data_IF_122863806660
#
_entry.id   IF_122863806660
#
_cell.length_a   1.000
_cell.length_b   1.000
_cell.length_c   1.000
_cell.angle_alpha   90.00
_cell.angle_beta   90.00
_cell.angle_gamma   90.00
#
_symmetry.space_group_name_H-M   'P 1'
#
loop_
_entity.id
_entity.type
_entity.pdbx_description
1 polymer ?
#
# COMPACT_ATOMS: atom_id res chain seq x y z
N UNK A 1 18.73 -35.14 -34.03
CA UNK A 1 17.73 -34.18 -34.01
C UNK A 1 16.83 -34.56 -32.90
N UNK A 2 16.47 -35.80 -32.21
CA UNK A 2 15.52 -35.91 -31.29
C UNK A 2 16.40 -35.29 -29.88
N UNK A 3 17.67 -35.10 -29.28
CA UNK A 3 17.97 -34.95 -28.35
C UNK A 3 17.95 -32.81 -28.16
N UNK A 4 18.35 -32.69 -29.19
CA UNK A 4 17.79 -31.53 -29.29
C UNK A 4 16.34 -30.88 -29.48
N UNK A 5 15.84 -31.98 -29.55
CA UNK A 5 13.98 -31.17 -29.81
C UNK A 5 13.84 -32.15 -27.91
N UNK A 6 14.28 -32.65 -27.21
CA UNK A 6 14.64 -32.98 -25.85
C UNK A 6 14.61 -31.79 -25.21
N UNK A 7 15.90 -31.68 -25.45
CA UNK A 7 16.66 -29.93 -25.03
C UNK A 7 15.88 -28.73 -24.77
N UNK A 8 15.32 -28.44 -25.84
CA UNK A 8 14.53 -27.60 -25.90
C UNK A 8 13.02 -27.46 -25.46
N UNK A 9 12.30 -28.50 -25.82
CA UNK A 9 11.08 -29.22 -25.09
C UNK A 9 11.25 -29.42 -22.86
N UNK A 10 12.73 -29.28 -22.61
CA UNK A 10 13.17 -29.15 -21.42
C UNK A 10 13.44 -27.93 -20.48
N UNK A 11 14.08 -26.78 -21.96
CA UNK A 11 13.71 -25.63 -21.53
C UNK A 11 12.47 -25.04 -21.75
N UNK A 12 11.13 -25.41 -21.99
CA UNK A 12 9.91 -24.81 -22.33
C UNK A 12 9.72 -24.91 -21.15
N UNK A 13 9.61 -26.23 -20.91
CA UNK A 13 8.86 -26.89 -19.27
C UNK A 13 9.89 -25.79 -18.46
N UNK A 14 10.89 -25.85 -18.07
CA UNK A 14 11.76 -25.41 -16.84
C UNK A 14 11.55 -23.50 -17.35
N UNK A 15 11.12 -22.78 -18.47
CA UNK A 15 10.67 -21.39 -18.75
C UNK A 15 9.19 -21.57 -17.95
N UNK A 16 8.49 -22.19 -18.12
CA UNK A 16 7.21 -22.19 -18.13
C UNK A 16 6.71 -22.64 -16.17
N UNK A 17 7.48 -23.79 -16.04
CA UNK A 17 7.27 -23.95 -14.51
C UNK A 17 8.01 -22.79 -13.94
N UNK A 18 8.85 -21.69 -13.81
CA UNK A 18 9.31 -20.86 -13.29
C UNK A 18 8.46 -19.30 -13.49
N UNK A 19 7.74 -19.46 -14.61
CA UNK A 19 6.55 -18.78 -15.20
C UNK A 19 5.55 -18.84 -14.10
N UNK A 20 5.02 -20.09 -13.81
CA UNK A 20 4.31 -20.26 -12.64
C UNK A 20 4.53 -20.37 -11.41
N UNK A 21 5.60 -20.60 -10.76
CA UNK A 21 6.19 -20.36 -9.63
C UNK A 21 6.31 -18.50 -9.62
N UNK A 22 6.81 -17.74 -10.32
CA UNK A 22 7.19 -15.88 -10.10
C UNK A 22 5.21 -15.74 -10.01
N UNK A 23 4.29 -15.88 -10.78
CA UNK A 23 3.53 -15.56 -10.97
C UNK A 23 2.53 -15.73 -9.43
N UNK A 24 2.28 -17.08 -9.28
CA UNK A 24 1.36 -17.88 -8.56
C UNK A 24 1.97 -18.68 -7.46
N UNK A 25 2.63 -18.24 -7.16
CA UNK A 25 3.74 -19.42 -6.06
C UNK A 25 4.78 -18.18 -4.88
N UNK A 26 5.74 -17.78 -5.04
CA UNK A 26 6.32 -16.96 -4.53
C UNK A 26 5.77 -15.43 -3.83
N UNK A 27 6.03 -14.84 -3.26
CA UNK A 27 5.40 -13.81 -1.94
C UNK A 27 6.14 -12.85 -1.62
N UNK A 28 7.40 -13.00 -2.36
CA UNK A 28 8.99 -11.62 -1.48
C UNK A 28 8.62 -10.18 -2.80
N UNK A 29 8.48 -10.56 -3.85
CA UNK A 29 8.27 -9.87 -4.91
C UNK A 29 7.55 -10.21 -5.54
N UNK A 30 6.68 -8.79 -5.62
CA UNK A 30 5.81 -7.72 -6.45
C UNK A 30 5.65 -7.72 -7.81
N UNK A 31 7.36 -7.20 -7.83
CA UNK A 31 7.64 -7.08 -9.70
C UNK A 31 7.47 -8.84 -10.21
N UNK A 32 8.38 -9.66 -9.82
CA UNK A 32 8.06 -10.95 -10.26
C UNK A 32 6.32 -11.19 -10.33
N UNK A 33 5.89 -10.93 -9.54
CA UNK A 33 4.47 -11.90 -9.53
C UNK A 33 4.19 -10.54 -11.08
N UNK A 34 4.15 -9.47 -11.95
CA UNK A 34 3.43 -8.81 -12.47
C UNK A 34 4.35 -9.13 -13.61
N UNK A 35 5.69 -9.32 -13.61
CA UNK A 35 6.32 -9.69 -14.46
C UNK A 35 7.11 -10.87 -14.33
N UNK A 36 6.55 -11.89 -14.35
CA UNK A 36 7.52 -13.15 -14.17
C UNK A 36 8.37 -13.37 -15.19
N UNK A 37 9.49 -14.20 -14.77
CA UNK A 37 10.98 -14.01 -15.66
C UNK A 37 11.29 -12.83 -16.13
N UNK A 38 10.87 -12.03 -17.02
CA UNK A 38 11.30 -10.65 -17.21
C UNK A 38 11.72 -10.09 -15.71
N UNK A 39 10.58 -9.46 -15.23
CA UNK A 39 11.56 -9.21 -13.92
C UNK A 39 12.06 -9.16 -13.26
N UNK A 40 13.19 -10.44 -13.20
CA UNK A 40 14.29 -11.18 -12.68
C UNK A 40 15.33 -9.95 -13.85
N UNK A 41 15.07 -8.95 -14.58
CA UNK A 41 16.55 -8.54 -15.76
C UNK A 41 16.69 -7.27 -15.01
N UNK A 42 15.18 -6.97 -14.39
CA UNK A 42 15.35 -5.53 -13.40
C UNK A 42 16.32 -5.37 -12.45
N UNK A 43 16.99 -6.57 -11.44
CA UNK A 43 17.68 -6.81 -11.07
C UNK A 43 19.36 -6.86 -11.37
N UNK A 44 19.30 -7.21 -12.43
CA UNK A 44 20.22 -7.65 -13.54
C UNK A 44 21.08 -6.12 -13.74
N UNK A 45 19.98 -5.86 -14.69
CA UNK A 45 19.88 -3.89 -14.92
C UNK A 45 20.12 -2.76 -13.78
N UNK A 46 19.90 -3.39 -12.38
CA UNK A 46 19.81 -2.34 -11.06
C UNK A 46 21.59 -2.71 -10.64
N UNK A 47 22.14 -3.49 -11.02
CA UNK A 47 23.21 -3.96 -10.52
C UNK A 47 24.13 -3.19 -11.76
N UNK A 48 23.81 -3.29 -13.37
CA UNK A 48 24.24 -2.67 -13.93
C UNK A 48 24.57 -0.72 -14.29
N UNK A 49 23.02 -0.39 -13.66
CA UNK A 49 23.30 0.98 -12.86
C UNK A 49 24.14 1.74 -13.32
N UNK A 50 25.05 1.45 -12.46
CA UNK A 50 26.45 3.12 -11.95
C UNK A 50 26.79 2.64 -13.32
N UNK A 51 27.46 1.54 -14.20
CA UNK A 51 28.13 1.57 -15.13
C UNK A 51 27.68 2.45 -16.23
N UNK A 52 26.55 2.03 -16.30
CA UNK A 52 25.39 2.63 -17.75
C UNK A 52 25.37 4.17 -17.54
N UNK A 53 24.60 4.57 -16.14
CA UNK A 53 25.01 5.65 -15.48
C UNK A 53 26.42 6.95 -15.78
N UNK A 54 27.43 6.21 -16.18
CA UNK A 54 28.88 6.85 -16.22
C UNK A 54 28.86 7.25 -17.57
N UNK A 55 28.49 6.61 -18.57
CA UNK A 55 29.06 6.50 -19.53
C UNK A 55 28.07 6.82 -20.45
N UNK A 56 26.58 6.45 -20.52
CA UNK A 56 25.25 6.80 -21.11
C UNK A 56 24.15 7.89 -20.41
N UNK A 57 24.21 8.17 -19.12
CA UNK A 57 23.56 8.64 -18.08
C UNK A 57 23.76 10.40 -18.01
N UNK A 58 22.61 11.04 -17.96
CA UNK A 58 22.73 12.35 -17.73
C UNK A 58 22.45 12.36 -16.24
N UNK A 59 23.45 12.99 -15.48
CA UNK A 59 23.62 12.88 -13.59
C UNK A 59 22.55 13.65 -13.46
N UNK A 60 21.89 14.79 -13.93
CA UNK A 60 21.04 15.49 -13.45
C UNK A 60 19.29 15.04 -13.32
N UNK A 61 19.31 14.05 -14.31
CA UNK A 61 17.64 13.97 -14.57
C UNK A 61 17.10 12.78 -13.82
N UNK A 62 18.50 11.89 -12.99
CA UNK A 62 17.79 10.97 -12.43
C UNK A 62 18.07 10.88 -10.86
N UNK A 63 17.04 10.67 -9.91
CA UNK A 63 17.71 10.32 -8.22
C UNK A 63 18.62 9.31 -8.42
N UNK A 64 19.31 9.47 -6.91
CA UNK A 64 20.51 8.56 -6.71
C UNK A 64 20.39 7.19 -6.36
N UNK A 65 21.43 6.52 -6.20
CA UNK A 65 21.06 5.27 -6.07
C UNK A 65 20.75 4.89 -4.53
N UNK A 66 21.48 5.80 -3.49
CA UNK A 66 21.51 5.88 -1.93
C UNK A 66 19.89 6.22 -1.31
N UNK A 67 19.32 7.12 -2.19
CA UNK A 67 17.78 7.35 -2.09
C UNK A 67 16.96 6.77 -1.96
N UNK A 68 17.28 5.66 -3.39
CA UNK A 68 16.45 4.57 -3.39
C UNK A 68 16.34 3.51 -2.66
N UNK A 69 18.04 3.15 -2.16
CA UNK A 69 17.92 2.02 -1.46
C UNK A 69 17.52 2.72 0.06
N UNK A 70 17.33 3.91 0.51
CA UNK A 70 17.00 4.67 1.81
C UNK A 70 15.27 4.14 1.47
N UNK A 71 14.71 4.55 0.86
CA UNK A 71 13.37 4.01 0.62
C UNK A 71 12.77 2.66 0.63
N UNK A 72 14.24 1.77 -0.43
CA UNK A 72 13.65 0.20 0.18
C UNK A 72 14.27 -0.42 1.02
N UNK A 73 14.80 -0.10 1.99
CA UNK A 73 15.10 -0.54 3.29
C UNK A 73 13.90 0.15 3.99
N UNK A 74 13.74 0.95 4.41
CA UNK A 74 12.38 1.54 4.47
C UNK A 74 11.05 0.96 4.45
N UNK A 75 10.80 0.58 3.62
CA UNK A 75 9.68 -0.20 3.08
C UNK A 75 9.75 -1.58 3.36
N UNK A 76 11.45 -2.26 3.76
CA UNK A 76 11.46 -3.36 3.92
C UNK A 76 11.48 -3.85 5.57
N UNK A 77 11.49 -2.84 6.17
CA UNK A 77 11.95 -2.56 8.02
C UNK A 77 13.53 -3.31 7.93
N UNK A 78 13.95 -2.27 6.90
CA UNK A 78 15.65 -2.56 7.67
C UNK A 78 16.25 -0.97 7.98
N UNK A 79 17.29 -1.48 8.52
CA UNK A 79 18.14 -0.13 8.74
C UNK A 79 18.50 1.20 7.53
N UNK A 80 17.66 1.91 7.88
CA UNK A 80 18.00 3.54 7.06
C UNK A 80 19.00 3.97 7.22
N UNK A 81 20.43 3.68 8.08
CA UNK A 81 21.52 4.29 8.05
C UNK A 81 22.24 4.12 7.23
N UNK A 82 22.52 5.41 6.48
CA UNK A 82 23.39 5.17 5.08
C UNK A 82 24.74 6.37 5.86
N UNK A 83 26.07 6.02 5.62
CA UNK A 83 27.03 6.65 6.03
C UNK A 83 27.17 7.29 4.81
N UNK A 84 27.42 8.75 5.20
CA UNK A 84 26.96 10.01 3.95
C UNK A 84 28.68 10.83 4.69
N UNK A 85 29.47 10.76 3.02
CA UNK A 85 30.28 11.12 3.18
C UNK A 85 29.85 12.81 2.27
N UNK A 86 30.20 14.27 2.76
CA UNK A 86 29.98 15.34 1.94
C UNK A 86 31.34 15.75 1.45
N UNK A 87 30.73 14.71 0.24
CA UNK A 87 32.01 15.20 -1.20
C UNK A 87 31.47 16.31 -1.95
N UNK A 88 30.32 16.95 -2.15
CA UNK A 88 30.28 17.89 -2.52
C UNK A 88 29.44 19.49 -1.47
N UNK A 89 29.71 20.33 -1.46
CA UNK A 89 28.98 21.37 -0.64
C UNK A 89 27.41 21.12 -0.88
N UNK A 90 26.89 21.05 0.18
CA UNK A 90 25.73 21.03 0.41
C UNK A 90 25.09 22.74 -0.23
N UNK A 91 24.33 22.32 -1.55
CA UNK A 91 23.69 24.08 -2.04
C UNK A 91 22.99 24.59 -0.72
N UNK A 92 23.01 25.87 -0.64
CA UNK A 92 22.21 26.19 0.73
C UNK A 92 20.98 25.30 1.43
N UNK A 93 21.39 25.09 2.64
CA UNK A 93 20.28 24.32 3.56
C UNK A 93 18.90 24.82 3.46
N UNK A 94 17.89 24.76 2.67
CA UNK A 94 16.54 25.09 2.62
C UNK A 94 15.93 25.43 4.07
N UNK A 95 16.05 24.65 4.82
CA UNK A 95 16.13 24.85 6.49
C UNK A 95 17.87 24.27 6.94
N UNK A 96 17.70 25.53 8.17
CA UNK A 96 19.05 24.52 9.07
C UNK A 96 18.30 24.45 10.55
N UNK A 97 18.25 23.12 10.43
CA UNK A 97 18.50 22.64 12.23
C UNK A 97 19.69 23.44 13.44
N UNK A 98 19.10 24.16 13.50
CA UNK A 98 20.87 24.70 14.92
C UNK A 98 20.68 23.62 16.03
N UNK A 99 21.77 23.41 16.02
CA UNK A 99 22.08 22.31 17.50
C UNK A 99 21.89 23.41 18.42
N UNK A 100 21.20 22.69 19.06
CA UNK A 100 21.03 23.76 20.77
C UNK A 100 21.66 23.02 21.86
N UNK A 101 22.47 24.23 22.19
CA UNK A 101 23.21 23.57 23.40
C UNK A 101 22.99 22.97 24.82
N UNK A 102 21.25 23.49 25.19
CA UNK A 102 20.97 23.14 25.97
C UNK A 102 19.61 22.24 25.30
N UNK A 103 19.78 21.15 25.55
CA UNK A 103 18.40 20.52 25.08
C UNK A 103 17.20 20.27 25.90
N UNK A 104 16.29 20.04 26.08
CA UNK A 104 15.09 19.79 26.45
C UNK A 104 15.53 18.32 27.70
N UNK A 105 15.14 17.86 28.83
CA UNK A 105 14.75 16.53 28.93
C UNK A 105 13.68 16.17 28.62
N UNK A 106 13.53 14.34 28.27
CA UNK A 106 12.06 13.92 27.81
C UNK A 106 10.93 14.17 28.59
N UNK A 107 11.61 14.67 29.79
CA UNK A 107 10.00 14.98 30.81
C UNK A 107 10.06 17.18 30.32
N UNK A 108 10.14 17.65 29.78
CA UNK A 108 10.44 18.82 29.31
C UNK A 108 9.57 18.80 28.36
N UNK A 109 9.90 17.79 27.51
CA UNK A 109 9.29 17.98 26.13
C UNK A 109 7.78 17.83 25.81
N UNK A 110 6.97 18.46 25.35
CA UNK A 110 5.71 18.66 25.10
C UNK A 110 5.55 17.33 24.25
N UNK A 111 4.27 16.61 24.20
CA UNK A 111 4.15 15.49 23.74
C UNK A 111 2.75 15.46 22.89
N UNK A 112 2.37 16.21 23.24
CA UNK A 112 0.88 16.82 22.34
C UNK A 112 1.66 17.62 20.82
N UNK A 113 0.91 16.34 19.99
CA UNK A 113 1.26 17.02 18.52
C UNK A 113 -0.04 17.43 17.58
N UNK A 114 -1.02 17.55 18.77
CA UNK A 114 -2.12 18.06 17.89
C UNK A 114 -1.64 19.26 17.29
N UNK A 115 -3.09 19.65 15.80
CA UNK A 115 -3.19 20.87 15.20
C UNK A 115 -4.40 21.19 15.04
N UNK A 116 -4.79 22.84 15.89
CA UNK A 116 -6.33 22.50 15.65
C UNK A 116 -6.87 23.52 14.23
N UNK A 117 -7.20 22.74 13.39
CA UNK A 117 -8.05 23.84 12.14
C UNK A 117 -9.54 23.89 12.52
N UNK A 118 -9.57 25.58 12.32
CA UNK A 118 -10.74 26.19 11.73
C UNK A 118 -11.29 26.41 14.02
N UNK A 119 -10.25 26.81 14.55
CA UNK A 119 -10.42 26.59 16.34
C UNK A 119 -12.01 27.86 16.42
N UNK A 120 -12.03 28.23 15.39
CA UNK A 120 -13.52 29.48 15.68
C UNK A 120 -14.85 28.70 15.20
N UNK A 121 -14.64 27.60 14.40
CA UNK A 121 -15.56 26.75 13.66
C UNK A 121 -16.90 26.26 15.27
N UNK A 122 -17.76 25.90 15.28
CA UNK A 122 -18.47 25.47 16.20
C UNK A 122 -18.01 23.63 16.36
N UNK A 123 -17.55 22.96 15.45
CA UNK A 123 -16.73 21.64 15.73
C UNK A 123 -15.53 22.07 14.27
N UNK A 124 -14.13 22.15 15.55
CA UNK A 124 -12.65 22.74 15.07
C UNK A 124 -12.27 21.80 14.88
N UNK A 125 -11.70 21.08 13.77
CA UNK A 125 -10.79 19.58 13.49
C UNK A 125 -9.35 19.59 14.14
N UNK A 126 -9.39 18.59 15.60
CA UNK A 126 -7.81 18.42 15.85
C UNK A 126 -7.67 17.04 15.48
N UNK A 127 -6.06 17.46 15.24
CA UNK A 127 -5.29 16.46 14.39
C UNK A 127 -4.97 15.46 15.19
N UNK A 128 -4.59 14.23 15.45
CA UNK A 128 -4.18 13.61 16.32
C UNK A 128 -1.88 13.40 16.22
N UNK A 129 -1.48 14.33 14.90
CA UNK A 129 -0.61 14.27 14.56
C UNK A 129 -0.18 15.36 13.77
N UNK A 130 1.34 16.27 13.55
CA UNK A 130 1.20 17.23 13.17
C UNK A 130 1.86 16.68 11.44
N UNK A 131 2.08 15.54 11.91
CA UNK A 131 2.09 14.69 9.72
C UNK A 131 0.80 14.66 9.81
N UNK A 132 0.64 14.52 8.53
CA UNK A 132 -0.28 14.62 7.63
C UNK A 132 -0.46 14.17 6.04
N UNK A 133 -0.97 13.03 5.59
CA UNK A 133 -0.96 12.72 4.29
C UNK A 133 -1.85 14.05 3.15
N UNK A 134 -0.59 14.74 2.53
CA UNK A 134 -1.88 15.75 1.77
C UNK A 134 -2.95 14.79 0.63
N UNK A 135 -3.32 15.42 0.00
CA UNK A 135 -4.78 15.47 -0.80
C UNK A 135 -4.15 14.20 -2.34
N UNK A 136 -4.30 13.16 -2.32
CA UNK A 136 -4.39 12.07 -3.97
C UNK A 136 -5.84 11.59 -4.06
N UNK A 137 -6.20 11.94 -5.15
CA UNK A 137 -7.15 11.12 -5.38
C UNK A 137 -7.43 9.40 -6.02
N UNK A 138 -8.04 8.61 -5.36
CA UNK A 138 -8.51 7.35 -5.38
C UNK A 138 -9.07 7.38 -6.83
N UNK A 139 -8.51 6.35 -7.80
CA UNK A 139 -7.53 6.83 -9.30
C UNK A 139 -6.45 6.99 -9.71
N UNK A 140 -5.98 8.38 -9.34
CA UNK A 140 -4.56 8.86 -9.49
C UNK A 140 -3.32 7.80 -8.93
N UNK A 141 -4.16 7.51 -7.38
CA UNK A 141 -3.27 6.41 -6.89
C UNK A 141 -4.28 4.80 -7.31
N UNK A 142 -3.36 3.50 -7.08
CA UNK A 142 -4.06 2.83 -7.58
C UNK A 142 -4.87 2.33 -5.65
N UNK A 143 -5.63 1.26 -5.88
CA UNK A 143 -6.48 0.93 -4.60
C UNK A 143 -5.45 0.31 -3.62
N UNK A 144 -4.80 -0.52 -3.76
CA UNK A 144 -4.12 -0.79 -2.71
C UNK A 144 -2.98 -0.12 -2.01
N UNK A 145 -2.63 1.18 -3.24
CA UNK A 145 -1.61 2.39 -2.97
C UNK A 145 -2.83 2.76 -1.87
N UNK A 146 -3.95 3.50 -1.63
CA UNK A 146 -4.86 4.07 -0.86
C UNK A 146 -5.03 3.46 0.42
N UNK A 147 -5.09 2.00 0.22
CA UNK A 147 -5.34 1.40 1.18
C UNK A 147 -4.19 0.97 2.11
N UNK A 148 -2.92 0.89 1.15
CA UNK A 148 -1.63 0.96 2.31
C UNK A 148 -1.99 1.88 3.12
N UNK A 149 -2.20 3.30 2.31
CA UNK A 149 -2.01 4.87 3.02
C UNK A 149 -2.94 4.81 4.21
N UNK A 150 -4.02 4.62 4.16
CA UNK A 150 -5.38 4.19 5.26
C UNK A 150 -4.85 3.70 6.13
N UNK A 151 -4.24 2.39 6.00
CA UNK A 151 -3.34 1.22 7.62
C UNK A 151 -2.47 1.98 8.34
N UNK A 152 -1.40 2.89 7.17
CA UNK A 152 -0.57 3.29 8.13
C UNK A 152 -0.76 4.62 8.50
N UNK A 153 -1.78 5.25 7.98
CA UNK A 153 -2.31 6.57 9.03
C UNK A 153 -3.00 6.11 10.10
N UNK A 154 -4.02 5.20 9.75
CA UNK A 154 -4.34 4.29 11.51
C UNK A 154 -3.59 3.97 12.03
N UNK A 155 -2.30 3.39 11.83
CA UNK A 155 -1.10 2.94 13.20
C UNK A 155 -0.27 3.62 13.43
N UNK A 156 -0.06 5.10 12.68
CA UNK A 156 0.35 5.83 13.10
C UNK A 156 -0.36 7.21 13.40
N UNK A 157 -1.56 7.42 13.54
CA UNK A 157 -2.44 7.97 14.34
C UNK A 157 -2.33 9.85 13.12
N UNK A 158 -2.11 9.45 12.23
CA UNK A 158 -2.25 10.69 11.04
C UNK A 158 -3.42 11.17 10.40
N UNK A 159 -3.68 12.26 10.26
CA UNK A 159 -4.67 12.38 8.98
C UNK A 159 -4.26 11.97 7.68
N UNK A 160 -5.52 11.31 7.42
CA UNK A 160 -5.43 11.17 4.94
C UNK A 160 -6.60 12.31 4.77
N UNK A 161 -6.13 12.87 3.51
CA UNK A 161 -6.76 13.48 2.69
C UNK A 161 -7.57 12.62 1.81
N UNK A 162 -8.60 12.25 1.15
CA UNK A 162 -9.19 11.89 0.06
C UNK A 162 -8.64 12.09 -1.20
N UNK A 163 -8.15 13.79 -1.24
CA UNK A 163 -8.33 14.00 -2.88
C UNK A 163 -9.80 14.26 -3.32
N UNK A 164 -9.77 14.47 -4.78
CA UNK A 164 -10.66 14.69 -5.63
C UNK A 164 -11.26 13.74 -6.06
N UNK A 165 -10.79 12.36 -5.93
CA UNK A 165 -11.73 10.73 -5.86
C UNK A 165 -12.72 10.70 -5.24
N UNK A 166 -12.84 11.50 -4.29
CA UNK A 166 -13.88 11.23 -2.99
C UNK A 166 -13.54 9.75 -2.18
N UNK A 167 -14.46 9.73 -1.45
CA UNK A 167 -14.28 8.67 -0.22
C UNK A 167 -15.09 6.93 -0.87
N UNK A 168 -14.36 6.36 -1.17
CA UNK A 168 -14.38 5.35 -1.38
C UNK A 168 -14.05 3.89 -0.19
N UNK A 169 -14.63 2.86 -0.67
CA UNK A 169 -14.43 1.59 0.26
C UNK A 169 -13.01 1.39 0.45
N UNK A 170 -12.22 1.76 -0.39
CA UNK A 170 -10.93 1.98 0.16
C UNK A 170 -10.27 2.51 1.28
N UNK A 171 -11.31 3.76 1.52
CA UNK A 171 -10.55 4.01 3.09
C UNK A 171 -11.17 3.55 4.52
N UNK A 172 -11.87 2.79 4.09
CA UNK A 172 -12.80 1.71 4.89
C UNK A 172 -11.94 0.43 5.07
N UNK A 173 -11.03 0.35 4.94
CA UNK A 173 -10.28 -1.07 5.15
C UNK A 173 -9.81 -0.96 6.29
N UNK A 174 -9.27 -0.19 7.44
CA UNK A 174 -9.25 -0.87 8.73
C UNK A 174 -10.52 -0.91 9.83
N UNK A 175 -11.82 -0.50 8.87
CA UNK A 175 -12.81 -0.34 9.88
C UNK A 175 -13.38 -1.90 9.74
N UNK A 176 -12.88 -2.71 10.89
CA UNK A 176 -13.76 -4.14 11.27
C UNK A 176 -15.16 -4.26 12.55
N UNK A 177 -15.06 -3.39 13.28
CA UNK A 177 -15.86 -3.23 14.00
C UNK A 177 -16.82 -2.14 13.97
N UNK A 178 -17.84 -2.84 12.63
CA UNK A 178 -18.87 -2.35 11.58
C UNK A 178 -20.39 -3.18 12.47
N UNK A 179 -21.66 -2.34 11.92
CA UNK A 179 -22.50 -2.86 11.95
C UNK A 179 -22.96 -2.94 10.76
N UNK A 180 -23.90 -3.86 10.37
CA UNK A 180 -24.21 -4.16 9.24
C UNK A 180 -25.48 -3.56 8.78
N UNK A 181 -26.40 -2.59 9.13
CA UNK A 181 -27.23 -1.80 8.94
C UNK A 181 -26.71 -0.42 7.89
N UNK A 182 -25.46 -0.20 7.97
CA UNK A 182 -24.66 0.91 7.44
C UNK A 182 -23.67 0.10 6.17
N UNK A 183 -23.05 -0.93 6.82
CA UNK A 183 -22.19 -1.98 5.84
C UNK A 183 -22.62 -3.62 5.06
N UNK A 184 -22.65 -3.23 3.83
CA UNK A 184 -23.22 -4.57 3.01
C UNK A 184 -22.08 -5.12 3.03
N UNK A 185 -22.05 -6.58 3.93
CA UNK A 185 -21.56 -7.53 3.65
C UNK A 185 -22.01 -8.92 2.88
N UNK A 186 -20.92 -9.37 1.82
CA UNK A 186 -21.17 -10.47 1.03
C UNK A 186 -20.14 -11.51 1.41
N UNK A 187 -20.72 -12.66 1.49
CA UNK A 187 -20.17 -14.02 1.89
C UNK A 187 -20.48 -15.19 0.71
N UNK A 188 -19.18 -15.80 0.72
CA UNK A 188 -19.31 -17.27 -0.43
C UNK A 188 -20.33 -18.27 0.07
N UNK A 189 -21.23 -18.91 -0.53
CA UNK A 189 -22.12 -20.09 0.10
C UNK A 189 -20.31 -21.09 1.19
N UNK A 190 -20.97 -21.85 1.71
CA UNK A 190 -19.82 -23.54 2.71
C UNK A 190 -19.04 -23.74 1.30
N UNK A 191 -19.81 -23.99 -0.08
CA UNK A 191 -19.11 -24.67 -0.89
C UNK A 191 -18.05 -23.94 -1.32
N UNK A 192 -18.40 -22.46 -1.79
CA UNK A 192 -17.47 -21.16 -2.74
C UNK A 192 -16.10 -21.28 -1.38
N UNK A 193 -16.17 -20.95 0.14
CA UNK A 193 -15.37 -20.67 1.41
C UNK A 193 -14.61 -21.62 1.08
N UNK A 194 -14.95 -23.12 0.82
CA UNK A 194 -14.08 -24.36 0.60
C UNK A 194 -13.03 -24.33 -0.44
N UNK A 195 -13.49 -23.96 -1.79
CA UNK A 195 -12.89 -23.53 -2.56
C UNK A 195 -11.74 -22.27 -2.35
N UNK A 196 -12.53 -21.68 -2.24
CA UNK A 196 -11.37 -20.15 -1.58
C UNK A 196 -10.32 -20.69 -0.94
N UNK A 197 -10.47 -21.63 0.39
CA UNK A 197 -9.59 -22.26 1.01
C UNK A 197 -8.20 -23.20 0.34
N UNK A 198 -8.77 -23.93 -0.48
CA UNK A 198 -8.20 -24.57 -1.15
C UNK A 198 -7.40 -23.78 -1.86
N UNK A 199 -7.96 -22.52 -2.88
CA UNK A 199 -7.01 -21.68 -3.54
C UNK A 199 -5.52 -20.97 -3.19
N UNK A 200 -6.53 -20.65 -1.59
CA UNK A 200 -5.36 -20.32 -0.80
C UNK A 200 -3.99 -20.57 -0.51
N UNK A 201 -3.99 -22.11 -0.11
CA UNK A 201 -2.96 -23.44 -0.34
C UNK A 201 -2.21 -23.21 -1.89
N UNK A 202 -3.23 -23.57 -2.59
CA UNK A 202 -2.35 -23.66 -4.06
C UNK A 202 -1.47 -22.04 -4.91
N UNK A 203 -2.04 -21.43 -4.25
CA UNK A 203 -1.70 -19.65 -4.84
C UNK A 203 -1.29 -18.70 -3.78
N UNK A 204 -1.14 -17.44 -4.37
CA UNK A 204 -1.41 -16.22 -3.49
C UNK A 204 -2.43 -15.90 -3.03
N UNK A 205 -2.39 -15.43 -1.96
CA UNK A 205 -3.85 -14.70 -1.34
C UNK A 205 -4.57 -13.81 -2.09
N UNK A 206 -3.88 -12.88 -2.72
CA UNK A 206 -4.64 -12.11 -3.74
C UNK A 206 -5.07 -12.44 -5.02
N UNK A 207 -4.73 -13.25 -5.72
CA UNK A 207 -5.13 -14.49 -6.89
C UNK A 207 -6.28 -15.51 -6.09
N UNK A 208 -5.90 -15.58 -4.90
CA UNK A 208 -7.35 -16.60 -3.99
C UNK A 208 -8.37 -15.75 -3.95
N UNK A 209 -8.13 -14.71 -3.50
CA UNK A 209 -9.22 -13.20 -3.10
C UNK A 209 -9.97 -13.01 -4.87
N UNK A 210 -8.93 -12.70 -5.82
CA UNK A 210 -9.43 -12.24 -6.76
C UNK A 210 -10.22 -13.27 -7.14
N UNK A 211 -10.24 -14.94 -7.14
CA UNK A 211 -10.62 -15.93 -7.74
C UNK A 211 -11.73 -16.14 -6.66
N UNK A 212 -12.08 -15.86 -5.90
CA UNK A 212 -13.43 -15.81 -4.83
C UNK A 212 -14.47 -14.80 -5.00
N UNK A 213 -13.57 -13.23 -5.36
CA UNK A 213 -14.35 -12.60 -5.89
C UNK A 213 -15.16 -12.92 -7.30
N UNK A 214 -14.55 -13.55 -8.06
CA UNK A 214 -15.13 -13.84 -9.41
C UNK A 214 -16.37 -14.89 -9.11
N UNK A 215 -16.23 -15.77 -8.25
CA UNK A 215 -17.25 -16.63 -7.55
C UNK A 215 -18.43 -16.04 -7.25
N UNK A 216 -18.03 -15.34 -6.74
CA UNK A 216 -19.48 -14.78 -5.54
C UNK A 216 -20.12 -13.74 -6.30
N UNK A 217 -19.75 -12.56 -7.07
CA UNK A 217 -20.38 -11.94 -7.57
C UNK A 217 -20.33 -11.94 -8.90
N UNK A 218 -19.69 -13.18 -9.76
CA UNK A 218 -19.64 -13.44 -11.04
C UNK A 218 -19.97 -12.32 -12.28
N UNK A 219 -20.98 -11.57 -12.52
CA UNK A 219 -21.21 -10.69 -13.32
C UNK A 219 -21.42 -9.10 -12.99
N UNK A 220 -21.31 -8.76 -11.81
CA UNK A 220 -21.81 -7.80 -10.80
C UNK A 220 -20.68 -7.05 -11.13
N UNK A 221 -21.28 -5.42 -12.18
CA UNK A 221 -20.42 -4.71 -12.34
C UNK A 221 -19.38 -3.90 -11.21
N UNK A 222 -20.54 -4.33 -9.90
CA UNK A 222 -19.82 -3.66 -8.32
C UNK A 222 -19.10 -4.41 -8.04
N UNK A 223 -18.03 -5.25 -8.63
CA UNK A 223 -17.52 -6.45 -7.57
C UNK A 223 -16.80 -5.98 -6.81
N UNK A 224 -15.82 -5.20 -8.21
CA UNK A 224 -14.53 -4.28 -7.95
C UNK A 224 -14.66 -3.37 -6.31
N UNK A 225 -15.67 -2.77 -6.36
CA UNK A 225 -15.95 -1.72 -5.43
C UNK A 225 -15.77 -2.32 -3.70
N UNK A 226 -16.01 -3.82 -3.55
CA UNK A 226 -15.84 -4.26 -2.62
C UNK A 226 -14.31 -4.41 -2.32
N UNK A 227 -13.79 -4.03 -0.71
CA UNK A 227 -12.81 -4.85 0.18
C UNK A 227 -12.86 -6.27 0.33
N UNK A 228 -11.87 -6.97 0.92
CA UNK A 228 -11.93 -7.92 1.36
C UNK A 228 -11.52 -8.02 2.76
N UNK A 229 -12.30 -8.38 3.78
CA UNK A 229 -11.80 -8.60 4.52
C UNK A 229 -11.37 -9.74 5.24
N UNK A 230 -9.87 -9.88 5.64
CA UNK A 230 -9.05 -10.95 5.95
C UNK A 230 -9.42 -11.64 7.13
N UNK A 231 -9.97 -11.08 8.01
CA UNK A 231 -10.49 -11.87 9.65
C UNK A 231 -12.06 -12.70 9.03
N UNK A 232 -13.05 -11.82 8.82
CA UNK A 232 -14.25 -12.13 8.56
C UNK A 232 -14.45 -12.96 7.67
N UNK A 233 -13.17 -13.11 6.27
CA UNK A 233 -12.94 -13.97 5.21
C UNK A 233 -14.53 -13.03 4.61
N UNK A 234 -14.31 -12.47 4.28
CA UNK A 234 -15.99 -11.99 3.23
C UNK A 234 -15.12 -10.50 2.64
N UNK A 235 -16.59 -10.35 1.73
CA UNK A 235 -16.50 -9.14 0.85
C UNK A 235 -17.19 -7.99 1.57
N UNK A 236 -17.07 -6.93 1.42
CA UNK A 236 -17.50 -5.63 2.28
C UNK A 236 -17.61 -4.20 1.85
N UNK A 237 -18.50 -2.93 1.96
CA UNK A 237 -18.23 -1.76 1.68
C UNK A 237 -18.98 -1.42 2.04
N UNK A 238 -19.11 0.13 2.39
CA UNK A 238 -20.92 0.70 3.06
C UNK A 238 -21.10 0.82 2.12
N UNK A 239 -22.63 0.73 2.64
CA UNK A 239 -24.47 0.44 1.43
C UNK A 239 -24.65 1.70 2.04
N UNK A 240 -23.95 2.14 0.62
CA UNK A 240 -24.37 3.55 -0.09
C UNK A 240 -26.17 4.06 0.12
N UNK A 241 -26.95 2.67 -0.45
CA UNK A 241 -28.19 2.42 -0.28
C UNK A 241 -29.22 2.80 1.07
N UNK A 242 -28.61 2.94 2.45
CA UNK A 242 -29.09 2.60 3.51
C UNK A 242 -29.10 4.02 4.36
N UNK A 243 -30.09 4.45 4.87
CA UNK A 243 -30.73 5.92 5.37
C UNK A 243 -29.61 6.08 6.02
N UNK A 244 -29.21 7.58 6.52
CA UNK A 244 -28.04 8.46 7.34
C UNK A 244 -28.15 7.95 8.62
N UNK A 245 -29.43 7.82 9.27
CA UNK A 245 -30.05 7.80 10.25
C UNK A 245 -29.13 6.13 10.95
N UNK A 246 -28.88 5.26 10.17
CA UNK A 246 -28.22 4.50 10.47
C UNK A 246 -26.72 4.56 10.57
N UNK A 247 -25.88 5.24 9.98
CA UNK A 247 -24.63 5.74 10.04
C UNK A 247 -24.03 6.47 10.95
N UNK A 248 -23.16 5.61 11.94
CA UNK A 248 -22.42 6.21 13.15
C UNK A 248 -22.62 7.77 13.03
N UNK A 249 -22.71 8.72 14.36
CA UNK A 249 -22.68 9.98 14.44
C UNK A 249 -21.09 10.58 14.85
N UNK A 250 -20.56 9.61 15.42
CA UNK A 250 -19.13 9.82 15.60
C UNK A 250 -18.03 8.86 14.24
N UNK A 251 -17.32 9.73 14.20
CA UNK A 251 -16.20 8.68 13.70
C UNK A 251 -15.89 7.47 14.27
N UNK A 252 -15.89 6.17 13.54
CA UNK A 252 -15.44 4.70 14.45
C UNK A 252 -13.73 4.78 14.53
N UNK A 253 -13.59 4.52 15.69
CA UNK A 253 -12.21 4.63 16.72
C UNK A 253 -11.12 3.80 15.60
N UNK A 254 -11.59 2.72 14.76
CA UNK A 254 -11.11 1.94 14.25
C UNK A 254 -10.61 2.53 12.43
N UNK A 255 -10.85 3.82 12.44
CA UNK A 255 -10.71 4.49 10.98
C UNK A 255 -9.59 5.66 11.59
N UNK A 256 -8.87 6.27 10.91
CA UNK A 256 -7.82 7.24 10.89
C UNK A 256 -9.12 8.20 10.85
N UNK A 257 -8.54 9.68 10.88
CA UNK A 257 -9.12 11.12 10.37
C UNK A 257 -8.98 11.11 9.10
N UNK A 258 -10.20 10.88 8.08
CA UNK A 258 -10.56 11.28 7.04
C UNK A 258 -10.51 12.62 6.64
N UNK A 259 -9.92 13.71 5.86
CA UNK A 259 -10.20 14.79 5.66
C UNK A 259 -10.82 14.64 4.50
N UNK A 260 -12.14 15.22 3.85
CA UNK A 260 -12.93 15.25 2.57
C UNK A 260 -11.96 16.49 1.84
N UNK A 261 -11.94 16.58 0.92
CA UNK A 261 -11.46 17.64 0.05
C UNK A 261 -12.79 18.27 -0.74
#
# INVERSE_FOLDING_TARGET
>A
MEVWALFFICIIFFIFAWYVHDKYVQRKHQILVNYPIIGRLRFVFQEFREPFRQYFGDEKFYESMDKLDWVYNAARDKTNFASFSPGQPLPKPKFMLRHTNIVLNDDEVENDFSVTFGEQREFPFVTKSIIGRGPMSDGSISPEGTRAFVNGSYLASFPINSGEGGLTSNFFVTHNNYDTKYMKEVKGTPFEEKIFKACKILFNVPVAIDFYRKIIFRKDPLADTYVFNKEKECFYRPNWDAPLDVFPKNVPDDMPDIILQ
#
